data_IF_520238005695
#
_entry.id   IF_520238005695
#
_cell.length_a   1.000
_cell.length_b   1.000
_cell.length_c   1.000
_cell.angle_alpha   90.00
_cell.angle_beta   90.00
_cell.angle_gamma   90.00
#
_symmetry.space_group_name_H-M   'P 1'
#
loop_
_entity.id
_entity.type
_entity.pdbx_description
1 polymer ?
#
# COMPACT_ATOMS: atom_id res chain seq x y z
N UNK A 1 27.35 -22.21 -1.49
CA UNK A 1 26.16 -22.79 -0.11
C UNK A 1 25.00 -21.43 -0.79
N UNK A 2 24.14 -20.97 -1.57
CA UNK A 2 23.63 -19.83 -1.95
C UNK A 2 22.99 -19.57 -0.60
N UNK A 3 23.46 -18.30 -0.17
CA UNK A 3 22.93 -17.81 1.10
C UNK A 3 21.46 -16.99 0.99
N UNK A 4 20.64 -17.82 2.13
CA UNK A 4 19.09 -17.56 1.98
C UNK A 4 18.70 -16.14 2.46
N UNK A 5 19.07 -15.35 1.22
CA UNK A 5 18.17 -13.99 1.14
C UNK A 5 16.73 -13.79 2.02
N UNK A 6 16.40 -13.62 3.21
CA UNK A 6 15.31 -13.41 3.09
C UNK A 6 15.55 -11.76 3.14
N UNK A 7 14.14 -11.85 1.97
CA UNK A 7 13.69 -10.33 1.75
C UNK A 7 12.14 -10.33 2.71
N UNK A 8 11.66 -8.94 2.97
CA UNK A 8 9.94 -9.02 3.25
C UNK A 8 9.32 -9.35 2.69
N UNK A 9 8.67 -10.88 2.53
CA UNK A 9 8.09 -10.85 1.44
C UNK A 9 7.78 -12.95 1.50
N UNK A 10 9.11 -13.73 2.15
CA UNK A 10 8.83 -14.78 2.33
C UNK A 10 7.92 -15.57 2.83
N UNK A 11 6.77 -15.45 3.72
CA UNK A 11 5.68 -16.01 4.54
C UNK A 11 4.33 -15.12 3.49
N UNK A 12 3.98 -16.44 2.49
CA UNK A 12 2.79 -15.75 1.51
C UNK A 12 2.05 -15.15 3.14
N UNK A 13 1.25 -14.02 3.21
CA UNK A 13 0.31 -13.63 4.34
C UNK A 13 -0.70 -14.30 3.90
N UNK A 14 -1.33 -14.45 5.36
CA UNK A 14 -2.93 -15.13 4.91
C UNK A 14 -3.97 -14.63 3.92
N UNK A 15 -3.78 -14.96 2.71
CA UNK A 15 -4.46 -14.65 1.27
C UNK A 15 -5.75 -15.73 1.55
N UNK A 16 -6.95 -14.68 1.28
CA UNK A 16 -8.02 -15.93 0.71
C UNK A 16 -7.47 -15.15 -0.63
N UNK A 17 -7.67 -16.79 -1.54
CA UNK A 17 -7.43 -16.64 -2.89
C UNK A 17 -9.15 -17.11 -3.24
N UNK A 18 -9.86 -15.80 -3.37
CA UNK A 18 -10.93 -16.06 -4.78
C UNK A 18 -11.10 -16.80 -5.99
N UNK A 19 -12.10 -17.82 -6.07
CA UNK A 19 -12.20 -18.90 -7.02
C UNK A 19 -11.55 -18.54 -8.60
N UNK A 20 -11.45 -16.65 -8.62
CA UNK A 20 -11.27 -16.05 -9.67
C UNK A 20 -9.43 -15.32 -9.94
N UNK A 21 -8.90 -15.72 -9.11
CA UNK A 21 -7.72 -15.87 -8.87
C UNK A 21 -7.42 -14.06 -8.23
N UNK A 22 -8.27 -14.12 -7.79
CA UNK A 22 -8.29 -12.13 -7.19
C UNK A 22 -7.39 -12.55 -5.25
N UNK A 23 -7.28 -11.79 -5.18
CA UNK A 23 -6.87 -11.68 -3.32
C UNK A 23 -7.22 -10.83 -2.77
N UNK A 24 -8.18 -11.28 -1.86
CA UNK A 24 -9.11 -10.57 -0.87
C UNK A 24 -8.97 -10.55 0.42
N UNK A 25 -8.34 -9.23 0.98
CA UNK A 25 -8.15 -8.85 2.31
C UNK A 25 -9.10 -8.38 2.79
N UNK A 26 -9.98 -9.32 3.80
CA UNK A 26 -10.96 -9.22 4.72
C UNK A 26 -10.09 -8.67 5.59
N UNK A 27 -10.28 -7.10 6.29
CA UNK A 27 -10.03 -6.38 7.22
C UNK A 27 -11.20 -7.34 8.39
N UNK A 28 -10.98 -7.64 9.36
CA UNK A 28 -11.24 -7.92 10.58
C UNK A 28 -12.68 -6.86 10.69
N UNK A 29 -14.36 -6.51 10.90
CA UNK A 29 -14.94 -5.40 10.55
C UNK A 29 -14.80 -4.07 11.51
N UNK A 30 -15.00 -3.46 10.16
CA UNK A 30 -14.98 -1.97 10.94
C UNK A 30 -15.64 -1.50 12.08
N UNK A 31 -14.92 -1.86 13.08
CA UNK A 31 -15.48 -1.18 14.46
C UNK A 31 -16.27 -0.16 14.33
N UNK A 32 -17.17 0.47 14.30
CA UNK A 32 -17.94 2.28 13.74
C UNK A 32 -16.58 2.95 14.65
N UNK A 33 -15.62 3.56 14.05
CA UNK A 33 -14.95 4.45 14.56
C UNK A 33 -15.46 5.77 15.02
N UNK A 34 -16.05 5.86 16.02
CA UNK A 34 -16.53 6.59 17.15
C UNK A 34 -15.48 7.86 17.27
N UNK A 35 -16.10 9.61 16.73
CA UNK A 35 -15.71 10.07 16.39
C UNK A 35 -15.13 10.85 17.54
N UNK A 36 -13.93 10.82 18.34
CA UNK A 36 -13.66 11.43 19.61
C UNK A 36 -12.49 12.53 18.97
N UNK A 37 -13.21 13.61 19.41
CA UNK A 37 -12.64 14.96 19.24
C UNK A 37 -11.13 14.71 20.18
N UNK A 38 -10.05 15.18 19.86
CA UNK A 38 -8.69 15.29 20.56
C UNK A 38 -7.29 16.17 19.79
N UNK A 39 -7.50 16.99 20.06
CA UNK A 39 -6.34 17.72 20.43
C UNK A 39 -5.24 18.11 19.21
N UNK A 40 -5.23 18.76 18.29
CA UNK A 40 -4.09 18.96 17.61
C UNK A 40 -2.53 19.26 17.98
N UNK A 41 -2.03 17.89 18.92
CA UNK A 41 -0.71 18.08 18.71
C UNK A 41 0.05 17.13 17.61
N UNK A 42 1.39 17.84 17.17
CA UNK A 42 1.82 17.39 16.07
C UNK A 42 2.49 16.04 15.90
N UNK A 43 1.33 15.12 16.00
CA UNK A 43 2.05 13.09 15.71
C UNK A 43 3.23 13.76 14.90
N UNK A 44 4.31 12.87 15.17
CA UNK A 44 5.34 12.20 14.14
C UNK A 44 4.95 11.80 12.60
N UNK A 45 5.59 12.21 11.55
CA UNK A 45 4.91 11.74 10.50
C UNK A 45 5.22 9.97 10.32
N UNK A 46 6.03 9.49 11.11
CA UNK A 46 5.83 7.90 11.18
C UNK A 46 4.65 7.70 12.05
N UNK A 47 3.96 8.35 12.83
CA UNK A 47 2.96 7.71 13.30
C UNK A 47 1.42 8.10 12.75
N UNK A 48 1.73 9.07 12.22
CA UNK A 48 0.25 9.25 10.63
C UNK A 48 0.53 8.39 9.75
N UNK A 49 1.71 7.90 9.36
CA UNK A 49 1.82 7.45 8.56
C UNK A 49 0.76 5.53 9.00
N UNK A 50 1.23 5.36 10.10
CA UNK A 50 0.63 4.22 10.40
C UNK A 50 -0.70 4.20 10.62
N UNK A 51 -1.68 5.60 10.85
CA UNK A 51 -3.14 5.31 10.87
C UNK A 51 -3.56 5.15 9.76
N UNK A 52 -2.54 5.26 8.35
CA UNK A 52 -3.26 5.21 7.39
C UNK A 52 -4.17 3.67 6.89
N UNK A 53 -5.02 3.70 6.19
CA UNK A 53 -5.68 2.19 5.93
C UNK A 53 -5.05 1.36 5.12
N UNK A 54 -3.87 1.91 4.20
CA UNK A 54 -3.51 0.97 3.51
C UNK A 54 -2.24 0.15 4.12
N UNK A 55 -1.54 0.80 5.69
CA UNK A 55 -0.42 0.64 6.27
C UNK A 55 -0.51 -0.97 6.90
N UNK A 56 -1.69 -1.52 6.99
CA UNK A 56 -1.89 -2.91 7.71
C UNK A 56 -1.99 -3.92 6.34
N UNK A 57 -1.30 -3.29 5.31
CA UNK A 57 -1.36 -3.85 3.78
C UNK A 57 -0.50 -4.15 3.55
N UNK A 58 0.65 -3.34 4.17
CA UNK A 58 2.17 -3.19 3.62
C UNK A 58 2.94 -4.74 3.51
N UNK A 59 3.15 -5.62 4.15
CA UNK A 59 3.49 -6.76 3.74
C UNK A 59 3.09 -7.38 2.79
N UNK A 60 1.46 -7.60 2.34
CA UNK A 60 1.22 -8.32 1.18
C UNK A 60 1.23 -7.68 -0.11
N UNK A 61 1.07 -6.26 0.18
CA UNK A 61 1.53 -5.27 -1.26
C UNK A 61 2.67 -5.84 -1.51
N UNK A 62 3.89 -5.96 -0.95
CA UNK A 62 5.16 -6.42 -1.01
C UNK A 62 5.21 -7.56 -1.69
N UNK A 63 4.50 -8.27 -0.80
CA UNK A 63 4.29 -9.95 -1.81
C UNK A 63 3.93 -9.99 -2.90
N UNK A 64 2.97 -9.90 -3.10
CA UNK A 64 2.14 -9.36 -4.56
C UNK A 64 2.67 -8.83 -5.73
N UNK A 65 3.42 -7.50 -5.00
CA UNK A 65 4.38 -7.08 -6.27
C UNK A 65 5.40 -8.48 -6.86
N UNK A 66 6.30 -8.81 -5.46
CA UNK A 66 7.20 -9.60 -5.76
C UNK A 66 6.61 -10.64 -6.52
N UNK A 67 5.55 -11.22 -6.29
CA UNK A 67 5.34 -12.46 -7.27
C UNK A 67 4.21 -12.73 -8.69
N UNK A 68 3.89 -11.46 -8.57
CA UNK A 68 3.34 -11.10 -9.90
C UNK A 68 3.46 -9.63 -10.92
N UNK A 69 3.70 -10.09 -11.93
CA UNK A 69 4.43 -8.96 -13.11
C UNK A 69 3.41 -7.65 -12.87
N UNK A 70 1.77 -7.49 -12.88
CA UNK A 70 0.89 -6.82 -12.44
C UNK A 70 0.47 -6.92 -11.46
N UNK A 71 -0.07 -6.07 -10.53
CA UNK A 71 -0.96 -6.07 -9.42
C UNK A 71 -1.72 -4.93 -9.04
N UNK A 72 -3.06 -5.18 -9.16
CA UNK A 72 -4.44 -4.07 -8.97
C UNK A 72 -4.53 -3.87 -7.75
N UNK A 73 -4.80 -2.72 -6.94
CA UNK A 73 -4.73 -2.17 -5.93
C UNK A 73 -6.16 -1.53 -5.81
N UNK A 74 -6.68 -2.03 -5.08
CA UNK A 74 -8.26 -1.09 -5.14
C UNK A 74 -8.35 -0.59 -3.71
N UNK A 75 -8.98 1.02 -3.35
CA UNK A 75 -9.32 1.08 -1.75
C UNK A 75 -10.03 2.41 -2.49
N UNK A 76 -10.53 2.83 -1.07
CA UNK A 76 -11.28 4.03 -1.00
C UNK A 76 -10.68 5.48 -1.11
N UNK A 77 -11.03 6.78 -1.65
CA UNK A 77 -9.85 7.83 -1.49
C UNK A 77 -9.75 8.18 -0.23
N UNK A 78 -8.22 8.65 0.27
CA UNK A 78 -7.86 8.85 1.60
C UNK A 78 -7.08 7.73 2.26
N UNK A 79 -6.90 6.27 1.55
CA UNK A 79 -6.59 5.33 2.14
C UNK A 79 -5.16 5.02 2.13
N UNK A 80 -4.42 6.15 1.51
CA UNK A 80 -3.02 6.13 0.85
C UNK A 80 -2.37 5.97 0.04
N UNK A 81 -3.36 5.12 -0.48
CA UNK A 81 -2.48 4.26 -2.06
C UNK A 81 -1.26 5.05 -2.54
N UNK A 82 -1.52 6.18 -3.12
CA UNK A 82 -0.73 7.22 -3.74
C UNK A 82 0.67 7.47 -3.00
N UNK A 83 0.39 7.68 -2.17
CA UNK A 83 0.96 8.57 -0.65
C UNK A 83 2.22 7.42 -0.05
N UNK A 84 1.97 6.16 0.17
CA UNK A 84 2.70 5.02 0.97
C UNK A 84 2.95 4.11 -0.28
N UNK A 85 2.47 3.71 -0.83
CA UNK A 85 2.89 2.36 -1.89
C UNK A 85 4.10 2.85 -1.84
N UNK A 86 4.28 3.78 -3.47
CA UNK A 86 5.44 4.14 -3.88
C UNK A 86 6.63 4.06 -2.93
N UNK A 87 6.69 4.40 -1.37
CA UNK A 87 7.79 4.68 -0.52
C UNK A 87 7.99 3.28 0.14
N UNK A 88 6.99 2.25 0.40
CA UNK A 88 6.74 0.80 0.38
C UNK A 88 8.00 0.13 -0.60
N UNK A 89 7.68 -0.02 -1.89
CA UNK A 89 9.06 -0.25 -3.23
C UNK A 89 10.38 0.54 -2.75
N UNK A 90 10.28 1.42 -2.76
CA UNK A 90 11.69 2.12 -2.09
C UNK A 90 12.57 1.41 -1.02
N UNK A 91 11.69 1.41 -0.14
CA UNK A 91 12.23 0.61 1.66
C UNK A 91 12.60 -0.59 1.12
N UNK A 92 11.97 -1.22 0.63
CA UNK A 92 11.96 -2.74 -0.24
C UNK A 92 13.47 -2.70 -0.97
N UNK A 93 13.74 -1.85 -1.64
CA UNK A 93 15.27 -1.80 -2.43
C UNK A 93 14.25 -2.30 -4.27
N UNK A 94 13.04 -1.74 -4.35
CA UNK A 94 12.72 -1.58 -5.98
C UNK A 94 13.10 -0.77 -6.52
N UNK A 95 14.04 0.49 -6.37
CA UNK A 95 14.67 1.25 -6.85
C UNK A 95 16.34 1.01 -6.77
N UNK A 96 16.66 -0.08 -6.33
CA UNK A 96 18.26 -0.08 -6.00
C UNK A 96 18.57 -0.63 -7.37
N UNK A 97 19.94 -0.29 -7.50
CA UNK A 97 20.59 -0.88 -8.68
C UNK A 97 20.24 -0.18 -10.53
N UNK A 98 20.10 1.18 -10.00
CA UNK A 98 19.68 2.04 -10.88
C UNK A 98 18.31 1.95 -11.70
N UNK A 99 17.36 1.26 -11.11
CA UNK A 99 16.07 1.22 -11.45
C UNK A 99 15.22 2.71 -10.50
N UNK A 100 14.19 2.74 -10.96
CA UNK A 100 13.28 3.92 -10.69
C UNK A 100 11.88 3.40 -10.54
N UNK A 101 11.48 3.78 -9.60
CA UNK A 101 9.53 3.98 -9.00
C UNK A 101 9.07 5.10 -10.22
N UNK A 102 8.14 5.12 -10.69
CA UNK A 102 7.57 5.98 -11.74
C UNK A 102 5.97 5.77 -10.87
N UNK A 103 5.40 6.63 -10.50
CA UNK A 103 4.13 7.09 -10.28
C UNK A 103 3.17 7.91 -11.18
N UNK A 104 2.53 7.69 -11.51
CA UNK A 104 1.30 8.58 -12.96
C UNK A 104 0.39 8.81 -12.11
N UNK A 105 -0.09 10.80 -12.10
CA UNK A 105 -1.52 10.63 -11.68
C UNK A 105 -2.41 11.16 -12.86
N UNK A 106 -3.67 10.64 -13.08
CA UNK A 106 -4.32 11.29 -14.85
C UNK A 106 -4.69 12.84 -14.09
N UNK A 107 -4.19 13.91 -15.03
CA UNK A 107 -4.29 15.51 -14.70
C UNK A 107 -5.94 15.61 -15.10
N UNK A 108 -7.16 15.94 -14.40
CA UNK A 108 -7.90 16.65 -14.71
C UNK A 108 -8.26 17.52 -15.45
N UNK A 109 -8.14 17.99 -16.86
CA UNK A 109 -8.00 19.39 -17.43
C UNK A 109 -9.95 19.39 -17.68
N UNK A 110 -10.27 20.54 -17.08
CA UNK A 110 -11.41 21.69 -16.99
C UNK A 110 -11.28 22.25 -18.16
N UNK A 111 -12.28 21.76 -19.30
CA UNK A 111 -12.84 22.61 -20.03
C UNK A 111 -13.53 23.80 -19.86
N UNK A 112 -12.86 25.01 -19.83
CA UNK A 112 -13.86 26.34 -20.40
C UNK A 112 -14.47 26.40 -21.40
N UNK A 113 -15.87 25.89 -21.69
CA UNK A 113 -16.87 26.59 -22.65
C UNK A 113 -16.75 28.16 -22.79
N UNK A 114 -16.06 28.61 -23.76
CA UNK A 114 -16.63 29.91 -24.01
C UNK A 114 -16.89 30.07 -25.42
#
# INVERSE_FOLDING_TARGET
MPQQFWKPGADKPRILEDEEGGVVFFAPSLSSASSSSSRFGYASIGSQRQRLPVYKYRTAILYLVETHATTIIVGETGSGKTTQIPQYLKEAGWADGGRVIACTQPRRLAVQGG
#
